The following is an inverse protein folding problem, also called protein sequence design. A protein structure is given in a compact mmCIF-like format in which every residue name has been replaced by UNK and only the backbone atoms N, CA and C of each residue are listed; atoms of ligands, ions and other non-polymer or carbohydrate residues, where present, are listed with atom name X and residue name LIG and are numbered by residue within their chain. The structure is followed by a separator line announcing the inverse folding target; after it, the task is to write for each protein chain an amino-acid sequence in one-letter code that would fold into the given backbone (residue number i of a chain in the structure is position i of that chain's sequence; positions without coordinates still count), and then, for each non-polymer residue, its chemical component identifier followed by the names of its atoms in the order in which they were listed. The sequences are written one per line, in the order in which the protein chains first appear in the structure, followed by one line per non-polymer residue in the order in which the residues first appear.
data_IF_214380829925
#
_entry.id   IF_214380829925
#
_cell.length_a   1.000
_cell.length_b   1.000
_cell.length_c   1.000
_cell.angle_alpha   90.00
_cell.angle_beta   90.00
_cell.angle_gamma   90.00
#
_symmetry.space_group_name_H-M   'P 1'
#
loop_
_entity.id
_entity.type
_entity.pdbx_description
1 polymer ?
#
# COMPACT_ATOMS: atom_id res chain seq x y z
N UNK A 1 28.23 -22.72 63.96
CA UNK A 1 28.68 -23.23 62.49
C UNK A 1 27.42 -22.70 61.12
N UNK A 2 26.65 -21.30 61.70
CA UNK A 2 25.64 -21.24 60.41
C UNK A 2 26.22 -19.86 60.11
N UNK A 3 26.89 -18.72 60.51
CA UNK A 3 27.13 -17.65 59.61
C UNK A 3 28.27 -17.61 58.85
N UNK A 4 29.43 -18.85 58.56
CA UNK A 4 29.64 -18.77 57.09
C UNK A 4 28.79 -19.63 56.08
N UNK A 5 27.82 -20.45 56.64
CA UNK A 5 27.14 -21.12 55.67
C UNK A 5 26.08 -19.70 55.08
N UNK A 6 25.47 -19.20 55.89
CA UNK A 6 24.60 -18.03 55.27
C UNK A 6 25.41 -16.75 54.77
N UNK A 7 26.74 -16.57 54.71
CA UNK A 7 27.23 -15.55 54.28
C UNK A 7 27.43 -16.11 52.79
N UNK A 8 27.79 -17.66 52.37
CA UNK A 8 28.04 -18.13 51.73
C UNK A 8 26.65 -18.19 50.19
N UNK A 9 25.32 -18.31 51.36
CA UNK A 9 24.19 -18.31 50.28
C UNK A 9 23.92 -17.20 50.16
N UNK A 10 23.98 -15.93 50.84
CA UNK A 10 23.74 -14.74 50.03
C UNK A 10 24.66 -13.88 48.87
N UNK A 11 25.97 -14.60 49.24
CA UNK A 11 26.95 -14.14 48.03
C UNK A 11 26.54 -14.93 46.67
N UNK A 12 26.05 -16.44 47.08
CA UNK A 12 25.23 -16.56 46.16
C UNK A 12 23.97 -16.00 45.35
N UNK A 13 23.36 -15.54 45.91
CA UNK A 13 22.04 -14.80 45.77
C UNK A 13 22.63 -13.99 45.00
N UNK A 14 23.82 -12.88 45.67
CA UNK A 14 23.96 -11.70 44.85
C UNK A 14 24.61 -12.02 43.77
N UNK A 15 25.26 -13.03 43.33
CA UNK A 15 25.94 -13.44 42.23
C UNK A 15 24.48 -13.86 40.77
N UNK A 16 23.44 -14.49 41.27
CA UNK A 16 22.55 -14.74 40.46
C UNK A 16 22.11 -14.05 40.13
N UNK A 17 21.99 -12.66 40.49
CA UNK A 17 21.06 -11.60 40.29
C UNK A 17 21.84 -10.62 39.43
N UNK A 18 22.97 -10.88 39.56
CA UNK A 18 24.16 -10.02 38.42
C UNK A 18 24.23 -10.78 36.91
N UNK A 19 23.67 -11.71 37.30
CA UNK A 19 24.18 -12.61 35.86
C UNK A 19 22.66 -12.54 35.38
N UNK A 20 21.43 -12.90 35.57
CA UNK A 20 20.18 -12.52 35.55
C UNK A 20 20.27 -11.22 34.79
N UNK A 21 20.50 -10.01 35.27
CA UNK A 21 20.58 -8.74 34.61
C UNK A 21 21.26 -8.68 33.27
N UNK A 22 22.20 -9.62 33.67
CA UNK A 22 23.94 -9.16 32.02
C UNK A 22 22.82 -10.20 31.72
N UNK A 23 22.45 -10.92 31.47
CA UNK A 23 21.33 -11.66 30.35
C UNK A 23 20.27 -10.94 29.55
N UNK A 24 19.73 -9.95 30.05
CA UNK A 24 19.12 -8.79 29.37
C UNK A 24 19.55 -7.52 28.81
N UNK A 25 20.91 -7.41 28.61
CA UNK A 25 21.38 -7.00 27.69
C UNK A 25 22.24 -7.68 26.44
N UNK A 26 21.20 -7.58 25.42
CA UNK A 26 21.94 -7.81 24.11
C UNK A 26 22.46 -8.56 23.71
N UNK A 27 21.51 -10.47 23.62
CA UNK A 27 21.45 -10.99 22.95
C UNK A 27 20.56 -10.93 22.08
N UNK A 28 20.42 -11.33 20.83
CA UNK A 28 19.59 -11.75 19.96
C UNK A 28 18.88 -12.50 20.27
N UNK A 29 17.41 -12.56 19.70
CA UNK A 29 16.34 -13.63 20.17
C UNK A 29 16.87 -15.16 20.60
N UNK A 30 17.05 -15.82 21.77
CA UNK A 30 17.31 -17.09 21.56
C UNK A 30 17.45 -18.54 20.64
N UNK A 31 18.29 -18.90 20.37
CA UNK A 31 18.12 -20.05 19.63
C UNK A 31 16.43 -20.69 19.80
N UNK A 32 16.51 -20.86 21.17
CA UNK A 32 14.68 -21.70 21.73
C UNK A 32 13.75 -20.69 21.00
N UNK A 33 13.74 -19.08 21.29
CA UNK A 33 13.12 -18.21 20.73
C UNK A 33 13.32 -18.17 19.36
N UNK A 34 13.97 -18.40 18.59
CA UNK A 34 13.59 -18.63 17.26
C UNK A 34 13.15 -20.21 16.65
N UNK A 35 13.06 -21.02 17.48
CA UNK A 35 12.62 -22.62 17.21
C UNK A 35 10.84 -22.30 17.20
N UNK A 36 10.56 -21.61 18.69
CA UNK A 36 9.23 -21.46 18.71
C UNK A 36 9.07 -20.12 17.55
N UNK A 37 9.43 -19.41 16.95
CA UNK A 37 8.78 -18.25 16.14
C UNK A 37 8.74 -18.79 15.10
N UNK A 38 9.30 -19.89 14.44
CA UNK A 38 9.65 -20.16 13.07
C UNK A 38 10.26 -19.32 11.97
N UNK A 39 10.01 -19.60 10.97
CA UNK A 39 10.68 -18.56 9.90
C UNK A 39 9.72 -17.13 9.48
N UNK A 40 10.26 -16.39 9.61
CA UNK A 40 9.64 -15.32 8.93
C UNK A 40 9.03 -15.10 7.79
N UNK A 41 7.47 -15.01 8.22
CA UNK A 41 6.55 -14.80 6.79
C UNK A 41 6.51 -13.37 6.96
N UNK A 42 7.04 -12.41 5.55
CA UNK A 42 6.55 -10.98 4.99
C UNK A 42 5.14 -10.96 4.34
N UNK A 43 3.98 -10.40 5.69
CA UNK A 43 2.94 -10.08 4.94
C UNK A 43 2.90 -9.11 3.86
N UNK A 44 2.34 -8.68 2.83
CA UNK A 44 1.87 -7.53 1.76
C UNK A 44 0.63 -7.29 1.75
N UNK A 45 0.57 -5.79 2.02
CA UNK A 45 -0.68 -5.60 1.85
C UNK A 45 -1.03 -5.54 0.41
N UNK A 46 -3.01 -6.08 0.29
CA UNK A 46 -3.15 -5.77 -1.22
C UNK A 46 -2.92 -4.10 -1.74
N UNK A 47 -2.31 -4.10 -3.10
CA UNK A 47 -1.60 -3.09 -3.68
C UNK A 47 -2.71 -2.62 -4.83
N UNK A 48 -3.89 -3.31 -5.30
CA UNK A 48 -4.60 -3.65 -6.02
C UNK A 48 -5.75 -3.04 -6.30
N UNK A 49 -6.28 -1.87 -7.26
CA UNK A 49 -7.62 -1.20 -6.64
C UNK A 49 -8.49 -2.04 -7.33
N UNK A 50 -8.21 -2.79 -8.35
CA UNK A 50 -9.16 -3.81 -8.82
C UNK A 50 -9.40 -5.19 -8.36
N UNK A 51 -8.67 -5.41 -7.09
CA UNK A 51 -9.00 -6.98 -6.94
C UNK A 51 -8.57 -7.92 -7.70
N UNK A 52 -7.59 -7.82 -8.12
CA UNK A 52 -7.04 -8.86 -8.95
C UNK A 52 -6.90 -9.01 -10.22
N UNK A 53 -8.22 -7.86 -11.20
CA UNK A 53 -8.42 -7.78 -12.07
C UNK A 53 -7.83 -7.08 -13.12
N UNK A 54 -7.18 -7.27 -14.72
CA UNK A 54 -6.09 -6.29 -15.12
C UNK A 54 -7.42 -5.24 -15.75
N UNK A 55 -8.09 -5.43 -15.45
CA UNK A 55 -9.36 -4.49 -16.37
C UNK A 55 -10.50 -4.42 -16.06
N UNK A 56 -11.61 -3.41 -15.57
CA UNK A 56 -12.58 -3.36 -15.25
C UNK A 56 -13.55 -2.03 -16.09
N UNK A 57 -14.80 -2.24 -16.36
CA UNK A 57 -15.39 -1.52 -16.97
C UNK A 57 -16.40 -0.76 -15.91
N UNK A 58 -16.31 0.19 -16.63
CA UNK A 58 -17.10 1.24 -15.64
C UNK A 58 -18.19 2.50 -16.34
N UNK A 59 -18.70 2.82 -15.66
CA UNK A 59 -19.75 4.18 -16.13
C UNK A 59 -19.21 5.34 -15.40
N UNK A 60 -19.01 6.44 -16.35
CA UNK A 60 -18.44 7.78 -15.79
C UNK A 60 -19.79 8.78 -14.62
N UNK A 61 -19.34 9.01 -14.10
CA UNK A 61 -20.73 9.68 -13.21
C UNK A 61 -20.55 11.27 -13.26
N UNK A 62 -18.78 11.95 -13.84
CA UNK A 62 -18.49 13.05 -13.79
C UNK A 62 -17.41 12.89 -14.12
N UNK A 63 -16.88 14.13 -15.00
CA UNK A 63 -15.70 14.78 -15.42
C UNK A 63 -15.25 15.45 -14.65
N UNK A 64 -13.62 15.48 -14.16
CA UNK A 64 -12.90 15.86 -13.18
C UNK A 64 -11.51 16.43 -13.79
N UNK A 65 -11.79 17.78 -13.31
CA UNK A 65 -9.71 18.28 -13.16
C UNK A 65 -9.12 18.02 -11.98
N UNK A 66 -8.15 17.36 -12.11
CA UNK A 66 -7.24 17.37 -10.70
C UNK A 66 -6.05 18.25 -10.78
N UNK A 67 -5.39 18.89 -10.19
CA UNK A 67 -4.36 19.78 -9.87
C UNK A 67 -3.14 18.74 -9.65
N UNK A 68 -2.17 18.36 -10.07
CA UNK A 68 -0.72 17.65 -9.56
C UNK A 68 -0.23 17.71 -8.13
N UNK A 69 0.62 17.00 -7.49
CA UNK A 69 1.93 17.68 -6.31
C UNK A 69 2.48 18.74 -7.28
N UNK A 70 2.73 20.09 -5.68
CA UNK A 70 4.02 20.58 -6.37
C UNK A 70 5.63 19.79 -6.00
N UNK A 71 6.18 19.21 -7.19
CA UNK A 71 6.78 20.86 -7.98
C UNK A 71 6.08 21.24 -9.18
N UNK A 72 5.41 20.11 -9.72
CA UNK A 72 4.45 20.68 -11.16
C UNK A 72 2.79 21.18 -11.34
N UNK A 73 2.98 21.75 -12.36
CA UNK A 73 1.50 22.43 -11.90
C UNK A 73 1.06 22.38 -13.26
N UNK A 74 -0.13 21.57 -13.45
CA UNK A 74 -0.66 21.40 -14.98
C UNK A 74 -2.49 21.11 -14.31
N UNK A 75 -3.01 20.78 -15.53
CA UNK A 75 -4.74 20.71 -14.87
C UNK A 75 -4.92 18.87 -15.64
N UNK A 76 -4.92 18.22 -14.96
CA UNK A 76 -5.10 16.63 -15.30
C UNK A 76 -6.29 16.35 -15.50
N UNK A 77 -6.59 15.62 -16.81
CA UNK A 77 -8.07 15.73 -17.74
C UNK A 77 -8.47 13.75 -16.80
N UNK A 78 -9.40 14.08 -15.32
CA UNK A 78 -9.90 13.06 -14.60
C UNK A 78 -11.18 12.70 -15.03
N UNK A 79 -11.88 11.13 -14.47
CA UNK A 79 -12.92 10.96 -14.40
C UNK A 79 -13.69 9.91 -13.05
N UNK A 80 -14.55 10.75 -12.41
CA UNK A 80 -15.27 9.83 -11.81
C UNK A 80 -15.70 8.64 -12.20
N UNK A 81 -15.54 7.30 -11.43
CA UNK A 81 -16.43 5.97 -12.48
C UNK A 81 -16.45 5.40 -11.53
N UNK A 82 -17.83 4.61 -12.01
CA UNK A 82 -18.45 3.71 -10.66
C UNK A 82 -17.98 2.45 -11.76
N UNK A 83 -17.15 1.41 -11.22
CA UNK A 83 -16.47 0.01 -11.77
C UNK A 83 -18.23 -0.81 -11.38
N UNK A 84 -18.09 -1.88 -12.20
CA UNK A 84 -18.64 -3.05 -12.02
C UNK A 84 -19.37 -3.40 -10.77
N UNK A 85 -17.74 -3.59 -10.27
CA UNK A 85 -18.04 -3.69 -8.86
C UNK A 85 -18.62 -3.02 -8.13
N UNK A 86 -19.13 -1.43 -8.50
CA UNK A 86 -19.93 -0.75 -7.19
C UNK A 86 -18.66 0.29 -6.78
N UNK A 87 -17.66 0.05 -6.62
CA UNK A 87 -16.85 0.62 -6.51
C UNK A 87 -16.37 2.23 -7.34
N UNK A 88 -16.50 3.60 -6.34
CA UNK A 88 -16.42 4.43 -7.23
C UNK A 88 -14.88 4.53 -7.07
N UNK A 89 -14.42 5.46 -8.39
CA UNK A 89 -12.98 5.85 -8.57
C UNK A 89 -12.90 6.73 -9.51
N UNK A 90 -11.64 7.16 -8.99
CA UNK A 90 -10.89 8.74 -9.59
C UNK A 90 -10.32 7.49 -10.92
N UNK A 91 -10.74 8.00 -12.45
CA UNK A 91 -9.13 7.34 -13.42
C UNK A 91 -9.02 8.69 -13.97
N UNK A 92 -7.34 8.25 -14.44
CA UNK A 92 -6.76 9.41 -15.40
C UNK A 92 -6.97 8.78 -16.97
N UNK A 93 -7.41 10.11 -17.62
CA UNK A 93 -7.72 10.48 -19.08
C UNK A 93 -6.54 10.18 -20.05
N UNK A 94 -5.73 9.21 -20.80
CA UNK A 94 -4.82 9.75 -21.48
C UNK A 94 -4.58 10.06 -22.46
N UNK A 95 -3.69 11.27 -22.97
CA UNK A 95 -3.95 11.77 -24.11
C UNK A 95 -4.09 12.95 -24.22
N UNK A 96 -4.52 13.95 -25.41
CA UNK A 96 -4.32 15.29 -25.60
C UNK A 96 -6.04 15.15 -25.97
N UNK A 97 -6.85 16.06 -25.52
CA UNK A 97 -8.18 16.43 -26.04
C UNK A 97 -9.00 14.61 -25.43
N UNK A 98 -10.45 14.82 -25.49
CA UNK A 98 -11.75 13.57 -25.01
C UNK A 98 -12.75 14.44 -25.27
N UNK A 99 -13.66 13.60 -25.59
CA UNK A 99 -15.21 13.94 -25.69
C UNK A 99 -16.36 13.31 -24.49
N UNK A 100 -15.19 12.67 -23.22
CA UNK A 100 -16.35 12.08 -22.58
C UNK A 100 -17.18 13.05 -22.02
N UNK A 101 -18.23 12.50 -21.61
CA UNK A 101 -19.50 12.94 -20.52
C UNK A 101 -20.28 11.78 -19.53
N UNK A 102 -20.89 12.33 -18.93
CA UNK A 102 -21.39 11.62 -18.38
C UNK A 102 -22.11 10.48 -19.01
N UNK A 103 -22.59 9.39 -17.62
CA UNK A 103 -22.95 8.11 -18.45
C UNK A 103 -21.95 6.95 -19.72
N UNK A 104 -21.12 7.72 -20.17
CA UNK A 104 -20.57 7.17 -21.08
C UNK A 104 -19.52 5.77 -20.12
N UNK A 105 -19.29 4.91 -21.20
CA UNK A 105 -18.87 3.17 -21.02
C UNK A 105 -16.80 3.73 -21.15
N UNK A 106 -16.52 3.45 -20.14
CA UNK A 106 -15.20 3.24 -20.01
C UNK A 106 -14.10 1.85 -19.82
N UNK A 107 -13.64 1.74 -20.42
CA UNK A 107 -12.15 0.72 -19.96
C UNK A 107 -11.35 1.28 -19.18
N UNK A 108 -11.64 0.34 -18.10
CA UNK A 108 -10.18 1.31 -17.14
C UNK A 108 -9.26 0.29 -16.52
N UNK A 109 -7.83 0.26 -16.75
CA UNK A 109 -6.56 -0.97 -16.00
C UNK A 109 -6.50 -0.17 -14.77
N UNK A 110 -5.62 -1.29 -14.04
CA UNK A 110 -4.47 -0.24 -13.15
C UNK A 110 -3.86 0.75 -13.25
N UNK A 111 -3.17 1.37 -13.02
CA UNK A 111 -2.08 2.46 -13.17
C UNK A 111 -2.00 4.01 -12.58
N UNK A 112 -0.79 3.99 -11.37
CA UNK A 112 -0.90 4.96 -10.49
C UNK A 112 -0.45 6.11 -11.21
N UNK A 113 -0.98 7.35 -11.41
CA UNK A 113 -0.50 8.10 -12.04
C UNK A 113 0.18 9.40 -10.80
N UNK A 114 1.24 9.35 -11.19
CA UNK A 114 3.16 9.69 -10.58
C UNK A 114 2.37 11.02 -9.44
N UNK A 115 2.16 12.27 -10.34
CA UNK A 115 1.63 13.35 -10.27
C UNK A 115 0.16 13.70 -9.05
N UNK A 116 -0.68 12.88 -9.29
CA UNK A 116 -1.54 13.24 -9.03
C UNK A 116 -2.05 12.30 -7.54
N UNK A 117 -1.90 12.26 -5.97
CA UNK A 117 -2.72 11.62 -5.38
C UNK A 117 -3.86 11.17 -5.57
N UNK A 118 -3.93 10.14 -5.05
CA UNK A 118 -5.28 9.43 -4.83
C UNK A 118 -5.57 8.55 -6.30
N UNK A 119 -5.08 8.95 -7.68
CA UNK A 119 -5.17 8.12 -9.16
C UNK A 119 -4.85 7.46 -9.11
N UNK A 120 -5.41 5.98 -8.72
CA UNK A 120 -4.42 4.65 -9.12
C UNK A 120 -4.97 4.08 -10.57
N UNK A 121 -5.76 4.42 -11.60
CA UNK A 121 -6.79 3.92 -12.51
C UNK A 121 -5.91 4.65 -13.81
N UNK A 122 -6.34 4.31 -14.75
CA UNK A 122 -6.35 5.17 -16.36
C UNK A 122 -6.88 4.46 -17.11
N UNK A 123 -7.86 5.02 -17.96
CA UNK A 123 -8.82 5.00 -19.23
C UNK A 123 -7.72 4.14 -19.92
N UNK A 124 -8.12 3.14 -21.01
CA UNK A 124 -7.55 2.75 -22.38
C UNK A 124 -7.96 3.35 -23.14
N UNK A 125 -7.53 4.05 -23.82
CA UNK A 125 -7.46 4.21 -25.57
C UNK A 125 -8.00 2.99 -26.54
N UNK A 126 -9.14 3.89 -27.20
CA UNK A 126 -9.40 2.81 -28.38
C UNK A 126 -10.41 2.35 -27.92
N UNK A 127 -11.20 1.71 -26.76
CA UNK A 127 -12.20 1.03 -26.37
C UNK A 127 -13.62 1.97 -25.32
N UNK A 128 -14.86 0.86 -26.41
CA UNK A 128 -15.75 1.88 -25.55
C UNK A 128 -16.03 2.95 -26.17
N UNK A 129 -16.66 4.02 -25.44
CA UNK A 129 -16.67 5.49 -25.88
C UNK A 129 -15.38 6.41 -25.83
N UNK A 130 -14.24 5.91 -25.46
CA UNK A 130 -13.05 6.63 -25.56
C UNK A 130 -12.21 6.24 -26.72
N UNK A 131 -12.43 7.01 -27.66
CA UNK A 131 -11.76 6.31 -29.10
C UNK A 131 -10.27 6.85 -29.12
N UNK A 132 -9.23 6.49 -29.90
CA UNK A 132 -8.02 6.67 -30.02
C UNK A 132 -7.70 8.62 -30.03
N UNK A 133 -6.81 8.46 -29.89
CA UNK A 133 -5.99 9.65 -29.47
C UNK A 133 -5.63 10.33 -31.10
N UNK A 134 -6.46 11.90 -31.32
CA UNK A 134 -6.17 12.21 -32.84
C UNK A 134 -4.82 12.35 -33.01
N UNK A 135 -4.21 12.24 -34.44
CA UNK A 135 -3.03 12.86 -34.44
C UNK A 135 -2.86 14.01 -35.21
N UNK A 136 -2.60 14.48 -34.72
CA UNK A 136 -2.38 16.30 -35.31
C UNK A 136 -1.18 16.21 -36.40
#
# INVERSE_FOLDING_TARGET
MNFLKQAFTVTKMLTTEALTSLRACNMGSSLQQMHRKGPHFKDRPPRQPLGGKPFAKGVILKVLIKKPKKPNSANRKCVLVRLTTGKEMVAYVPGIGHNLQEHNVVLVRCGRLQDVPGVKLKCVRGAYDLPHVIKA
#
